data_IF_534883882249
#
_entry.id   IF_534883882249
#
_cell.length_a   1.000
_cell.length_b   1.000
_cell.length_c   1.000
_cell.angle_alpha   90.00
_cell.angle_beta   90.00
_cell.angle_gamma   90.00
#
_symmetry.space_group_name_H-M   'P 1'
#
loop_
_entity.id
_entity.type
_entity.pdbx_description
1 polymer ?
#
# COMPACT_ATOMS: atom_id res chain seq x y z
N UNK A 1 -2.80 -10.27 48.86
CA UNK A 1 -4.28 -9.37 48.41
C UNK A 1 -3.49 -8.75 46.62
N UNK A 2 -3.89 -9.74 45.53
CA UNK A 2 -3.19 -9.12 44.29
C UNK A 2 -3.62 -7.62 44.14
N UNK A 3 -2.41 -6.73 44.07
CA UNK A 3 -3.12 -4.92 43.88
C UNK A 3 -3.50 -5.12 42.54
N UNK A 4 -4.92 -4.87 42.17
CA UNK A 4 -5.52 -4.39 41.42
C UNK A 4 -4.66 -3.13 40.65
N UNK A 5 -4.20 -3.22 39.49
CA UNK A 5 -3.20 -2.28 38.70
C UNK A 5 -4.31 -1.54 37.71
N UNK A 6 -4.75 -0.63 37.46
CA UNK A 6 -5.36 0.18 37.33
C UNK A 6 -4.69 0.40 35.43
N UNK A 7 -3.42 0.43 35.76
CA UNK A 7 -2.18 0.68 34.32
C UNK A 7 -2.31 -0.36 33.33
N UNK A 8 -2.45 -1.76 34.22
CA UNK A 8 -2.53 -2.33 33.03
C UNK A 8 -3.80 -3.10 32.65
N UNK A 9 -5.01 -2.64 33.44
CA UNK A 9 -5.85 -2.80 32.48
C UNK A 9 -6.23 -1.34 31.46
N UNK A 10 -5.76 -0.16 31.66
CA UNK A 10 -5.58 0.72 30.66
C UNK A 10 -4.74 0.42 29.63
N UNK A 11 -3.45 -0.21 29.91
CA UNK A 11 -2.96 -1.09 28.77
C UNK A 11 -3.11 -1.65 27.94
N UNK A 12 -4.19 -2.83 28.66
CA UNK A 12 -4.70 -3.95 27.46
C UNK A 12 -5.99 -3.10 26.98
N UNK A 13 -6.65 -2.49 27.71
CA UNK A 13 -7.33 -1.85 26.89
C UNK A 13 -7.34 -0.35 25.39
N UNK A 14 -6.06 -0.06 25.80
CA UNK A 14 -5.13 0.61 24.55
C UNK A 14 -4.47 -0.47 23.82
N UNK A 15 -3.74 -1.44 24.43
CA UNK A 15 -3.66 -2.35 23.16
C UNK A 15 -4.53 -3.51 22.24
N UNK A 16 -5.38 -3.69 22.90
CA UNK A 16 -7.26 -3.82 22.34
C UNK A 16 -7.98 -2.71 21.14
N UNK A 17 -7.60 -1.45 21.55
CA UNK A 17 -7.53 -0.30 20.99
C UNK A 17 -6.81 -0.50 19.03
N UNK A 18 -5.60 -0.49 19.46
CA UNK A 18 -4.82 -0.19 18.72
C UNK A 18 -4.96 -2.21 17.99
N UNK A 19 -4.85 -2.68 18.26
CA UNK A 19 -5.17 -4.07 17.87
C UNK A 19 -6.13 -3.69 16.70
N UNK A 20 -7.54 -3.00 16.83
CA UNK A 20 -8.43 -2.69 16.30
C UNK A 20 -8.48 -1.46 15.23
N UNK A 21 -7.32 -0.48 15.49
CA UNK A 21 -7.17 0.21 14.31
C UNK A 21 -6.82 0.26 13.47
N UNK A 22 -6.69 -0.84 12.60
CA UNK A 22 -6.58 -0.81 11.42
C UNK A 22 -8.64 -0.56 10.56
N UNK A 23 -8.13 0.81 10.91
CA UNK A 23 -9.87 1.10 10.69
C UNK A 23 -10.11 1.08 9.23
N UNK A 24 -11.61 0.84 9.03
CA UNK A 24 -12.48 0.08 8.19
C UNK A 24 -12.05 0.85 7.16
N UNK A 25 -11.62 2.39 7.06
CA UNK A 25 -11.41 3.19 6.48
C UNK A 25 -10.40 3.04 5.38
N UNK A 26 -9.00 2.46 6.22
CA UNK A 26 -8.28 2.52 5.37
C UNK A 26 -8.40 0.97 4.25
N UNK A 27 -8.49 0.38 5.06
CA UNK A 27 -8.98 -0.97 4.34
C UNK A 27 -9.72 -0.85 3.32
N UNK A 28 -10.84 0.21 3.71
CA UNK A 28 -12.17 0.48 2.17
C UNK A 28 -11.45 1.25 0.84
N UNK A 29 -9.96 2.18 1.35
CA UNK A 29 -9.09 2.75 0.45
C UNK A 29 -8.16 1.89 -0.58
N UNK A 30 -7.95 0.32 -0.11
CA UNK A 30 -7.10 -0.10 -1.17
C UNK A 30 -8.39 -1.52 -1.57
N UNK A 31 -9.59 -1.17 -1.19
CA UNK A 31 -10.72 -2.44 -1.92
C UNK A 31 -11.72 -1.65 -2.26
N UNK A 32 -11.27 -0.26 -2.92
CA UNK A 32 -12.20 0.24 -3.89
C UNK A 32 -12.01 -0.73 -5.44
N UNK A 33 -12.91 -0.78 -6.27
CA UNK A 33 -13.05 -1.77 -7.20
C UNK A 33 -11.80 -1.32 -8.44
N UNK A 34 -10.78 -0.23 -8.62
CA UNK A 34 -10.67 0.37 -9.76
C UNK A 34 -8.90 -0.23 -8.85
N UNK A 35 -8.72 -0.05 -7.52
CA UNK A 35 -7.46 -0.50 -6.90
C UNK A 35 -7.32 -1.56 -7.38
N UNK A 36 -8.38 -2.63 -6.80
CA UNK A 36 -8.14 -4.01 -7.02
C UNK A 36 -7.51 -4.61 -8.62
N UNK A 37 -8.43 -4.37 -9.62
CA UNK A 37 -8.26 -3.98 -10.95
C UNK A 37 -7.10 -3.57 -11.42
N UNK A 38 -5.96 -2.71 -11.13
CA UNK A 38 -5.01 -2.51 -11.22
C UNK A 38 -3.64 -3.61 -10.61
N UNK A 39 -4.56 -3.99 -9.14
CA UNK A 39 -3.20 -5.01 -8.38
C UNK A 39 -3.52 -6.13 -9.17
N UNK A 40 -4.81 -6.80 -9.70
CA UNK A 40 -4.82 -8.12 -10.48
C UNK A 40 -3.88 -8.05 -11.82
N UNK A 41 -4.17 -7.06 -12.71
CA UNK A 41 -2.84 -6.89 -13.46
C UNK A 41 -1.80 -6.53 -13.39
N UNK A 42 -0.78 -6.12 -11.94
CA UNK A 42 0.36 -6.21 -11.87
C UNK A 42 0.53 -7.62 -11.50
N UNK A 43 -0.35 -8.34 -10.95
CA UNK A 43 0.09 -9.96 -10.39
C UNK A 43 -0.16 -10.23 -11.90
N UNK A 44 -0.83 -10.34 -12.42
CA UNK A 44 -0.99 -11.23 -14.09
C UNK A 44 0.51 -11.05 -14.54
N UNK A 45 0.74 -9.77 -14.62
CA UNK A 45 2.42 -9.71 -15.42
C UNK A 45 3.31 -9.54 -14.67
N UNK A 46 3.35 -9.84 -13.61
CA UNK A 46 4.60 -10.31 -12.59
C UNK A 46 4.76 -11.64 -12.72
N UNK A 47 3.61 -12.51 -12.83
CA UNK A 47 3.40 -13.78 -13.06
C UNK A 47 4.46 -14.47 -14.31
N UNK A 48 3.50 -13.74 -15.39
CA UNK A 48 4.48 -13.66 -16.90
C UNK A 48 5.54 -13.57 -16.81
N UNK A 49 6.18 -12.48 -15.87
CA UNK A 49 7.59 -12.24 -16.14
C UNK A 49 8.35 -13.11 -15.36
N UNK A 50 8.04 -13.51 -13.86
CA UNK A 50 8.66 -14.20 -13.22
C UNK A 50 8.65 -15.92 -13.56
N UNK A 51 7.23 -15.87 -14.00
CA UNK A 51 6.95 -17.24 -14.56
C UNK A 51 6.48 -18.49 -13.09
N UNK A 52 6.38 -17.68 -12.13
CA UNK A 52 6.67 -18.05 -10.26
C UNK A 52 5.19 -17.68 -9.90
N UNK A 53 4.42 -18.81 -9.53
CA UNK A 53 2.89 -17.87 -8.96
C UNK A 53 3.20 -17.23 -7.64
N UNK A 54 4.11 -17.86 -6.87
CA UNK A 54 5.22 -18.04 -5.59
C UNK A 54 5.60 -16.63 -5.56
N UNK A 55 6.22 -15.90 -6.58
CA UNK A 55 6.93 -14.26 -6.72
C UNK A 55 6.51 -13.64 -6.88
N UNK A 56 5.17 -13.66 -7.69
CA UNK A 56 4.50 -13.04 -8.04
C UNK A 56 3.40 -12.82 -6.44
N UNK A 57 3.40 -13.70 -6.13
CA UNK A 57 2.24 -13.42 -5.16
C UNK A 57 3.01 -12.95 -3.66
N UNK A 58 4.51 -13.04 -3.56
CA UNK A 58 4.92 -12.65 -2.32
C UNK A 58 5.16 -11.00 -3.04
N UNK A 59 5.32 -10.62 -4.15
CA UNK A 59 5.69 -9.27 -4.70
C UNK A 59 4.41 -8.61 -3.89
N UNK A 60 3.31 -9.00 -4.53
CA UNK A 60 1.77 -8.32 -4.41
C UNK A 60 1.59 -8.06 -2.87
N UNK A 61 1.73 -8.99 -2.36
CA UNK A 61 1.90 -9.46 -0.59
C UNK A 61 2.31 -8.17 0.10
N UNK A 62 3.50 -8.11 -0.37
CA UNK A 62 4.51 -7.18 0.00
C UNK A 62 4.36 -5.36 -0.48
N UNK A 63 3.61 -5.35 -1.84
CA UNK A 63 2.79 -4.43 -2.02
C UNK A 63 1.87 -3.64 -1.28
N UNK A 64 0.75 -4.71 -0.89
CA UNK A 64 -0.65 -3.95 -0.72
C UNK A 64 0.32 -3.88 1.31
N UNK A 65 0.68 -4.54 2.08
CA UNK A 65 1.82 -4.75 2.97
C UNK A 65 2.11 -2.89 3.45
N UNK A 66 3.22 -2.42 2.49
CA UNK A 66 3.64 -1.38 2.43
C UNK A 66 2.43 -0.13 2.01
N UNK A 67 1.82 -0.26 1.36
CA UNK A 67 0.31 0.78 1.05
C UNK A 67 -0.12 0.93 2.35
N UNK A 68 -0.98 -0.47 3.07
CA UNK A 68 -1.77 -0.46 4.40
C UNK A 68 -0.63 0.59 5.23
N UNK A 69 0.26 0.29 5.41
CA UNK A 69 1.67 0.51 6.65
C UNK A 69 1.20 2.48 6.63
N UNK A 70 1.55 2.69 5.17
CA UNK A 70 2.12 4.15 4.72
C UNK A 70 0.54 4.70 4.77
N UNK A 71 -0.68 3.96 4.66
CA UNK A 71 -1.89 4.68 4.77
C UNK A 71 -2.12 4.80 6.03
N UNK A 72 -2.00 3.26 7.57
CA UNK A 72 -2.08 3.89 8.74
C UNK A 72 -0.78 4.90 9.33
N UNK A 73 -0.17 5.01 9.16
CA UNK A 73 1.19 5.98 9.66
C UNK A 73 0.48 7.66 9.15
N UNK A 74 -0.22 7.86 7.78
CA UNK A 74 -0.70 8.91 7.35
C UNK A 74 -1.82 9.43 7.87
N UNK A 75 -2.65 8.29 8.52
CA UNK A 75 -3.83 8.80 9.24
C UNK A 75 -3.58 9.34 10.78
N UNK A 76 -3.03 8.14 11.22
CA UNK A 76 -2.56 8.30 12.69
C UNK A 76 -1.53 9.33 13.15
N UNK A 77 -1.29 10.25 12.02
CA UNK A 77 -0.31 11.23 12.06
C UNK A 77 1.17 11.44 12.79
N UNK A 78 1.46 10.11 12.43
CA UNK A 78 2.34 9.05 13.12
C UNK A 78 3.72 9.33 12.45
N UNK A 79 4.26 10.57 11.74
CA UNK A 79 4.89 10.85 10.37
C UNK A 79 5.30 12.05 10.36
N UNK A 80 6.51 12.46 11.08
CA UNK A 80 7.52 13.60 11.09
C UNK A 80 7.63 14.41 9.88
N UNK A 81 7.69 15.96 9.95
CA UNK A 81 7.81 16.56 8.90
C UNK A 81 8.63 16.05 7.66
N UNK A 82 10.16 15.82 8.12
CA UNK A 82 11.09 14.79 7.07
C UNK A 82 10.49 13.93 6.23
N UNK A 83 9.81 13.49 7.04
CA UNK A 83 9.04 11.94 6.33
C UNK A 83 7.83 12.09 5.58
N UNK A 84 7.07 13.17 5.82
CA UNK A 84 6.04 14.09 5.17
C UNK A 84 6.57 14.80 3.88
N UNK A 85 7.74 14.93 4.36
CA UNK A 85 8.15 15.93 3.01
C UNK A 85 9.09 15.14 2.36
N UNK A 86 9.64 13.43 2.00
CA UNK A 86 9.61 12.44 1.71
C UNK A 86 8.72 11.99 1.07
N UNK A 87 7.56 11.62 1.72
CA UNK A 87 6.41 11.05 0.59
C UNK A 87 5.64 12.11 -0.02
N UNK A 88 5.46 13.85 -0.02
CA UNK A 88 5.22 14.28 -1.23
C UNK A 88 6.10 14.24 -2.17
N UNK A 89 8.07 14.33 -2.33
CA UNK A 89 8.68 14.14 -2.90
C UNK A 89 8.14 12.58 -4.06
N UNK A 90 7.40 11.53 -3.12
CA UNK A 90 7.54 10.37 -3.83
C UNK A 90 6.22 10.60 -4.27
N UNK A 91 5.10 11.36 -3.95
CA UNK A 91 4.01 11.30 -4.61
C UNK A 91 3.81 12.55 -5.67
N UNK A 92 5.18 13.26 -5.53
CA UNK A 92 5.36 14.47 -6.59
C UNK A 92 6.20 14.05 -8.07
N UNK A 93 5.75 15.44 -9.14
CA UNK A 93 6.69 15.01 -10.28
C UNK A 93 8.08 14.65 -10.23
N UNK A 94 8.92 14.65 -9.35
CA UNK A 94 10.23 14.72 -8.75
C UNK A 94 10.77 13.16 -9.08
N UNK A 95 9.55 12.47 -9.00
CA UNK A 95 9.81 10.87 -8.80
C UNK A 95 10.69 10.39 -9.85
N UNK A 96 11.38 9.75 -9.55
CA UNK A 96 12.73 8.76 -10.49
C UNK A 96 11.99 8.16 -11.36
N UNK A 97 11.16 7.35 -11.00
CA UNK A 97 10.23 6.30 -11.60
C UNK A 97 8.98 6.73 -12.72
N UNK A 98 8.84 8.22 -12.57
CA UNK A 98 7.77 9.06 -12.96
C UNK A 98 7.64 9.16 -14.66
N UNK A 99 9.28 9.23 -15.05
CA UNK A 99 9.58 9.36 -16.50
C UNK A 99 9.46 7.65 -16.87
N UNK A 100 9.91 6.92 -16.17
CA UNK A 100 9.81 5.51 -16.47
C UNK A 100 8.24 5.05 -16.82
N UNK A 101 7.62 5.44 -15.66
CA UNK A 101 5.90 4.86 -15.24
C UNK A 101 5.63 5.56 -16.57
N UNK A 102 5.64 6.92 -17.23
CA UNK A 102 5.17 7.78 -18.19
C UNK A 102 5.57 7.00 -19.88
N UNK A 103 6.57 6.38 -19.52
CA UNK A 103 7.22 5.63 -21.21
C UNK A 103 6.42 4.38 -20.84
N UNK A 104 6.07 3.27 -19.85
CA UNK A 104 5.44 2.24 -19.70
C UNK A 104 3.80 2.93 -20.06
N UNK A 105 3.55 3.77 -19.62
CA UNK A 105 1.99 4.26 -20.01
C UNK A 105 1.94 4.84 -21.14
N UNK A 106 2.78 5.11 -22.08
CA UNK A 106 2.77 5.13 -23.47
C UNK A 106 3.03 4.73 -24.14
N UNK A 107 3.86 3.39 -23.91
CA UNK A 107 4.03 2.46 -24.66
C UNK A 107 2.93 1.52 -24.38
N UNK A 108 2.34 0.98 -23.20
CA UNK A 108 0.73 0.32 -23.60
C UNK A 108 -0.36 1.24 -24.71
N UNK A 109 -0.28 2.11 -24.18
CA UNK A 109 -1.25 3.04 -25.03
C UNK A 109 -0.96 3.03 -26.67
N UNK A 110 0.16 3.13 -26.99
CA UNK A 110 0.52 2.61 -28.63
C UNK A 110 0.00 1.08 -28.66
N UNK A 111 0.18 -0.07 -27.89
CA UNK A 111 0.33 -1.16 -28.28
C UNK A 111 -1.49 -1.44 -28.57
N UNK A 112 -1.54 -0.88 -27.94
CA UNK A 112 -3.45 -1.05 -27.63
C UNK A 112 -3.98 -0.28 -28.63
N UNK A 113 -3.83 1.11 -29.61
CA UNK A 113 -4.23 1.59 -30.82
C UNK A 113 -3.77 0.89 -31.76
N UNK A 114 -2.53 0.25 -31.34
CA UNK A 114 -2.48 -0.49 -32.80
C UNK A 114 -2.74 -2.24 -32.78
N UNK A 115 -3.62 -2.69 -31.63
CA UNK A 115 -4.58 -3.80 -31.74
C UNK A 115 -3.40 -4.98 -31.13
N UNK A 116 -2.24 -4.15 -30.56
CA UNK A 116 -1.38 -5.99 -30.26
C UNK A 116 -1.15 -6.51 -29.26
N UNK A 117 -2.49 -5.92 -28.16
CA UNK A 117 -2.48 -6.83 -27.36
C UNK A 117 -4.31 -7.28 -27.01
#
# INVERSE_FOLDING_TARGET
MDTFNTKSLALQAQKKLLSKMASKAVVAVLVDDTSSEVLDELYRATREFTRSRKEAQKMLKNLVKVALKLGLLLRGDQLGGEELALLRRFRGPAEPYRSHLRRICEGLGRMLDEGSL
#
